data_IF_659002834604
#
_entry.id   IF_659002834604
#
_cell.length_a   1.000
_cell.length_b   1.000
_cell.length_c   1.000
_cell.angle_alpha   90.00
_cell.angle_beta   90.00
_cell.angle_gamma   90.00
#
_symmetry.space_group_name_H-M   'P 1'
#
loop_
_entity.id
_entity.type
_entity.pdbx_description
1 polymer ?
#
# COMPACT_ATOMS: atom_id res chain seq x y z
N UNK A 1 -3.33 -32.36 -6.61
CA UNK A 1 -3.58 -30.73 -6.71
C UNK A 1 -4.18 -30.33 -8.12
N UNK A 2 -5.45 -29.21 -7.53
CA UNK A 2 -6.20 -28.92 -8.58
C UNK A 2 -5.48 -28.00 -9.69
N UNK A 3 -5.91 -27.22 -10.52
CA UNK A 3 -5.20 -26.62 -11.87
C UNK A 3 -5.08 -25.47 -11.35
N UNK A 4 -6.37 -24.89 -10.56
CA UNK A 4 -6.06 -23.71 -10.11
C UNK A 4 -4.62 -23.21 -9.30
N UNK A 5 -4.59 -24.39 -7.83
CA UNK A 5 -3.36 -23.91 -6.88
C UNK A 5 -2.12 -24.65 -7.66
N UNK A 6 -2.12 -25.24 -8.87
CA UNK A 6 -0.84 -25.29 -9.68
C UNK A 6 -0.11 -23.67 -10.03
N UNK A 7 -1.76 -22.91 -11.00
CA UNK A 7 -1.62 -21.26 -11.33
C UNK A 7 -0.99 -20.59 -10.42
N UNK A 8 -1.27 -20.95 -8.89
CA UNK A 8 -0.66 -19.89 -7.75
C UNK A 8 0.61 -20.00 -7.69
N UNK A 9 0.60 -21.27 -7.90
CA UNK A 9 2.40 -21.67 -7.13
C UNK A 9 3.60 -22.21 -8.11
N UNK A 10 3.05 -21.32 -9.77
CA UNK A 10 3.96 -22.07 -10.46
C UNK A 10 5.13 -21.23 -10.72
N UNK A 11 4.98 -19.80 -9.84
CA UNK A 11 6.47 -18.99 -10.28
C UNK A 11 7.20 -19.26 -9.05
N UNK A 12 7.16 -19.96 -7.74
CA UNK A 12 7.51 -20.78 -6.70
C UNK A 12 8.31 -21.41 -7.27
N UNK A 13 7.53 -22.15 -8.25
CA UNK A 13 8.24 -23.42 -8.74
C UNK A 13 9.64 -22.92 -9.64
N UNK A 14 9.12 -22.13 -10.32
CA UNK A 14 10.49 -21.59 -11.35
C UNK A 14 11.52 -20.87 -10.91
N UNK A 15 11.46 -20.16 -9.48
CA UNK A 15 12.35 -19.76 -8.61
C UNK A 15 12.90 -20.54 -7.23
N UNK A 16 12.37 -21.95 -7.81
CA UNK A 16 13.16 -23.07 -6.65
C UNK A 16 12.71 -22.83 -5.35
N UNK A 17 11.49 -22.04 -4.84
CA UNK A 17 11.35 -21.40 -3.54
C UNK A 17 10.47 -22.42 -2.88
N UNK A 18 9.43 -23.49 -3.66
CA UNK A 18 8.94 -23.87 -3.04
C UNK A 18 9.21 -25.39 -2.13
N UNK A 19 8.11 -25.39 -1.21
CA UNK A 19 8.56 -26.35 0.03
C UNK A 19 8.67 -27.65 -0.39
N UNK A 20 8.75 -28.39 -0.38
CA UNK A 20 9.50 -30.08 -0.47
C UNK A 20 8.13 -30.86 -0.78
N UNK A 21 6.92 -30.76 0.29
CA UNK A 21 5.87 -31.67 -0.19
C UNK A 21 4.90 -31.09 -0.93
N UNK A 22 5.21 -29.55 -1.46
CA UNK A 22 4.60 -28.84 -2.21
C UNK A 22 4.85 -29.21 -3.44
N UNK A 23 6.57 -29.44 -3.77
CA UNK A 23 7.49 -29.39 -5.04
C UNK A 23 7.09 -31.03 -5.32
N UNK A 24 6.34 -32.06 -4.83
CA UNK A 24 5.84 -33.20 -5.35
C UNK A 24 4.29 -33.08 -6.08
N UNK A 25 3.62 -32.40 -5.12
CA UNK A 25 2.35 -32.41 -5.85
C UNK A 25 2.80 -31.39 -7.15
N UNK A 26 3.28 -30.70 -7.05
CA UNK A 26 3.26 -29.55 -8.34
C UNK A 26 3.69 -30.78 -9.84
N UNK A 27 4.93 -31.25 -9.39
CA UNK A 27 5.57 -32.24 -10.41
C UNK A 27 4.95 -33.66 -10.74
N UNK A 28 3.90 -33.95 -10.15
CA UNK A 28 3.25 -35.02 -10.58
C UNK A 28 1.43 -34.23 -11.24
N UNK A 29 1.27 -33.30 -10.66
CA UNK A 29 0.15 -32.59 -11.78
C UNK A 29 0.31 -32.14 -12.83
N UNK A 30 2.15 -31.61 -12.76
CA UNK A 30 2.25 -31.11 -14.43
C UNK A 30 2.95 -32.31 -15.37
N UNK A 31 2.74 -33.65 -14.78
CA UNK A 31 2.83 -35.09 -15.11
C UNK A 31 1.74 -35.30 -16.25
N UNK A 32 0.46 -35.09 -15.60
CA UNK A 32 -1.04 -35.77 -15.53
C UNK A 32 -1.65 -34.69 -16.31
N UNK A 33 -1.53 -33.74 -16.09
CA UNK A 33 -2.33 -32.17 -16.59
C UNK A 33 -2.01 -32.00 -17.94
N UNK A 34 -1.91 -32.16 -19.21
CA UNK A 34 -1.89 -31.49 -20.14
C UNK A 34 -1.42 -30.11 -20.54
N UNK A 35 -2.94 -29.36 -20.14
CA UNK A 35 -2.59 -27.96 -20.01
C UNK A 35 -2.18 -27.24 -19.05
N UNK A 36 -1.46 -27.90 -18.07
CA UNK A 36 -1.03 -27.33 -17.06
C UNK A 36 0.57 -27.20 -17.30
N UNK A 37 0.87 -28.44 -18.15
CA UNK A 37 1.90 -28.57 -19.01
C UNK A 37 2.82 -27.67 -19.88
N UNK A 38 1.35 -27.24 -20.67
CA UNK A 38 1.56 -26.39 -21.84
C UNK A 38 1.46 -24.87 -21.27
N UNK A 39 0.72 -24.62 -20.04
CA UNK A 39 1.34 -23.09 -19.65
C UNK A 39 2.61 -23.04 -18.73
N UNK A 40 2.70 -23.80 -18.36
CA UNK A 40 4.16 -24.32 -17.63
C UNK A 40 5.21 -23.78 -18.63
N UNK A 41 5.40 -24.32 -19.98
CA UNK A 41 6.15 -24.60 -21.12
C UNK A 41 5.96 -22.94 -21.54
N UNK A 42 5.02 -22.16 -22.09
CA UNK A 42 4.63 -20.76 -22.38
C UNK A 42 5.42 -19.65 -21.42
N UNK A 43 5.15 -20.21 -20.26
CA UNK A 43 5.85 -19.46 -18.97
C UNK A 43 6.99 -19.39 -18.60
N UNK A 44 7.89 -20.32 -18.89
CA UNK A 44 8.94 -21.06 -19.09
C UNK A 44 9.89 -20.13 -20.21
N UNK A 45 8.97 -20.51 -21.22
CA UNK A 45 9.71 -19.81 -22.46
C UNK A 45 9.97 -18.34 -22.69
N UNK A 46 8.99 -17.74 -21.77
CA UNK A 46 8.58 -16.10 -21.61
C UNK A 46 9.95 -15.54 -20.68
N UNK A 47 10.06 -16.32 -19.76
CA UNK A 47 11.18 -16.21 -18.73
C UNK A 47 12.29 -16.32 -19.39
N UNK A 48 12.82 -17.29 -19.71
CA UNK A 48 13.92 -17.70 -20.67
C UNK A 48 14.55 -16.40 -21.28
N UNK A 49 13.86 -15.90 -21.99
CA UNK A 49 13.70 -15.01 -22.90
C UNK A 49 14.33 -13.73 -22.23
N UNK A 50 13.56 -13.33 -20.98
CA UNK A 50 13.93 -12.40 -20.43
C UNK A 50 15.95 -12.26 -19.87
N UNK A 51 16.40 -13.67 -20.34
CA UNK A 51 17.73 -14.42 -19.96
C UNK A 51 18.00 -14.05 -18.32
N UNK A 52 19.01 -14.94 -18.28
CA UNK A 52 19.62 -15.12 -16.81
C UNK A 52 20.75 -13.77 -16.47
N UNK A 53 20.45 -13.26 -15.66
CA UNK A 53 20.95 -12.06 -14.99
C UNK A 53 22.29 -12.45 -13.86
N UNK A 54 23.50 -12.15 -14.49
CA UNK A 54 24.98 -12.95 -14.17
C UNK A 54 24.99 -12.96 -12.56
N UNK A 55 25.52 -14.20 -11.73
CA UNK A 55 25.43 -13.90 -10.28
C UNK A 55 26.61 -13.47 -10.19
N UNK A 56 26.52 -12.12 -9.22
CA UNK A 56 27.00 -10.96 -9.78
C UNK A 56 27.86 -11.41 -7.90
N UNK A 57 29.13 -11.65 -7.68
CA UNK A 57 29.86 -12.04 -6.14
C UNK A 57 30.45 -10.91 -5.46
N UNK A 58 29.75 -10.28 -4.53
CA UNK A 58 30.41 -8.82 -4.04
C UNK A 58 31.58 -8.83 -3.82
N UNK A 59 32.54 -7.60 -3.78
CA UNK A 59 33.77 -8.00 -3.67
C UNK A 59 34.45 -8.23 -2.26
N UNK A 60 35.12 -8.55 -2.42
CA UNK A 60 35.82 -9.53 -0.85
C UNK A 60 35.88 -8.70 1.14
N UNK A 61 35.65 -6.93 -0.18
CA UNK A 61 35.52 -5.69 1.11
C UNK A 61 34.32 -5.20 1.23
N UNK A 62 33.26 -5.82 0.32
CA UNK A 62 32.07 -5.17 0.26
C UNK A 62 31.35 -5.00 1.45
N UNK A 63 31.22 -6.51 2.67
CA UNK A 63 30.78 -6.23 3.79
C UNK A 63 31.32 -5.24 4.65
N UNK A 64 32.56 -4.93 4.62
CA UNK A 64 33.27 -3.74 5.62
C UNK A 64 32.87 -2.34 5.29
N UNK A 65 33.21 -2.58 4.12
CA UNK A 65 32.57 -1.33 3.16
C UNK A 65 31.11 -0.86 3.67
N UNK A 66 30.05 -1.61 3.63
CA UNK A 66 28.57 -1.66 3.72
C UNK A 66 28.49 -1.25 5.19
N UNK A 67 29.07 -1.55 6.17
CA UNK A 67 28.80 -2.07 7.55
C UNK A 67 29.65 -0.45 8.13
N UNK A 68 30.82 0.32 7.69
CA UNK A 68 31.11 1.41 7.59
C UNK A 68 30.28 2.86 7.18
N UNK A 69 29.46 2.37 6.07
CA UNK A 69 28.57 3.42 5.79
C UNK A 69 27.40 3.32 6.36
N UNK A 70 26.79 1.82 6.86
CA UNK A 70 25.47 2.49 7.79
C UNK A 70 26.04 2.58 9.18
N UNK A 71 27.20 2.13 10.22
CA UNK A 71 27.82 3.16 11.24
C UNK A 71 27.46 4.52 11.10
N UNK A 72 28.24 4.79 9.86
CA UNK A 72 28.61 6.00 9.72
C UNK A 72 27.23 7.28 10.01
N UNK A 73 25.87 6.31 9.25
CA UNK A 73 24.62 7.27 9.49
C UNK A 73 24.11 7.32 10.58
N UNK A 74 24.01 5.61 11.37
CA UNK A 74 23.44 5.74 12.74
C UNK A 74 24.09 6.65 13.62
N UNK A 75 25.32 6.89 13.88
CA UNK A 75 26.34 8.08 14.35
C UNK A 75 25.66 9.19 14.60
N UNK A 76 24.82 9.69 13.80
CA UNK A 76 24.04 10.62 13.25
C UNK A 76 23.13 10.82 14.95
N UNK A 77 22.18 10.21 14.78
CA UNK A 77 21.20 9.94 15.89
C UNK A 77 21.44 9.29 17.21
N UNK A 78 22.77 8.39 17.56
CA UNK A 78 23.67 8.43 18.41
C UNK A 78 24.39 9.76 19.02
N UNK A 79 25.02 10.73 18.22
CA UNK A 79 25.40 11.92 18.27
C UNK A 79 24.42 12.71 19.39
N UNK A 80 23.33 12.88 18.34
CA UNK A 80 21.90 13.55 19.26
C UNK A 80 21.77 13.06 20.67
N UNK A 81 21.27 12.09 20.50
CA UNK A 81 21.09 10.98 21.64
C UNK A 81 21.91 11.28 23.13
N UNK A 82 23.49 11.63 23.06
CA UNK A 82 24.52 11.25 24.15
C UNK A 82 23.95 13.07 24.40
N UNK A 83 24.45 14.32 23.16
CA UNK A 83 24.10 15.16 23.56
C UNK A 83 23.11 15.79 24.56
N UNK A 84 21.86 15.44 23.99
CA UNK A 84 20.39 15.38 24.34
C UNK A 84 20.38 14.97 25.81
N UNK A 85 21.06 13.81 26.06
CA UNK A 85 21.62 12.89 27.61
C UNK A 85 22.02 13.60 28.60
N UNK A 86 23.13 14.09 28.55
CA UNK A 86 23.96 15.05 29.01
C UNK A 86 23.04 16.19 29.26
N UNK A 87 22.21 16.77 28.75
CA UNK A 87 21.54 18.48 28.80
C UNK A 87 20.29 17.71 29.92
N UNK A 88 19.62 16.77 29.53
CA UNK A 88 18.45 16.31 30.39
C UNK A 88 18.89 16.14 31.78
N UNK A 89 20.23 15.29 32.14
CA UNK A 89 20.66 14.92 33.31
C UNK A 89 21.46 16.07 33.93
N UNK A 90 21.67 16.92 33.32
CA UNK A 90 22.26 18.24 34.32
C UNK A 90 20.88 18.70 34.64
N UNK A 91 20.13 18.20 35.65
CA UNK A 91 18.96 18.49 36.09
C UNK A 91 18.26 19.92 36.38
N UNK A 92 19.10 21.26 35.71
CA UNK A 92 18.94 22.41 35.74
C UNK A 92 17.88 22.68 34.80
N UNK A 93 17.13 21.96 33.77
CA UNK A 93 16.11 22.52 33.31
C UNK A 93 14.81 21.80 33.67
N UNK A 94 14.96 20.96 34.25
CA UNK A 94 13.25 20.25 35.54
C UNK A 94 12.72 21.51 36.07
N UNK A 95 12.89 22.05 36.40
CA UNK A 95 12.12 23.60 36.74
C UNK A 95 11.39 23.97 35.58
N UNK A 96 11.58 24.14 34.40
CA UNK A 96 11.30 24.60 33.53
C UNK A 96 10.57 24.16 32.88
N UNK A 97 10.31 22.68 32.73
CA UNK A 97 9.81 21.72 32.00
C UNK A 97 8.50 21.50 33.38
N UNK A 98 8.43 20.87 34.30
CA UNK A 98 7.29 21.29 35.16
C UNK A 98 6.77 22.50 35.51
N UNK A 99 6.47 23.54 35.41
CA UNK A 99 6.10 25.25 35.11
C UNK A 99 5.48 25.24 33.72
N UNK A 100 6.39 24.85 32.72
CA UNK A 100 5.24 24.51 31.29
C UNK A 100 4.07 23.47 31.42
N UNK A 101 4.59 22.28 31.87
CA UNK A 101 3.28 21.38 31.60
C UNK A 101 2.37 21.91 32.64
N UNK A 102 2.76 22.51 33.60
CA UNK A 102 1.81 22.57 34.51
C UNK A 102 0.60 24.07 33.64
N UNK A 103 1.41 24.87 33.22
CA UNK A 103 0.61 26.04 32.73
C UNK A 103 -0.24 25.47 31.19
N UNK A 104 0.77 24.48 30.82
CA UNK A 104 -0.55 23.93 29.70
C UNK A 104 -1.69 23.24 29.60
N UNK A 105 -1.21 22.55 30.67
CA UNK A 105 -2.98 21.38 31.44
C UNK A 105 -3.70 22.74 32.25
N UNK A 106 -3.41 23.96 32.86
CA UNK A 106 -4.57 24.79 32.99
C UNK A 106 -5.23 25.68 31.98
N UNK A 107 -4.17 26.06 31.11
CA UNK A 107 -4.83 26.42 29.61
C UNK A 107 -5.70 25.50 29.12
N UNK A 108 -5.59 24.00 28.80
CA UNK A 108 -6.15 23.64 28.35
C UNK A 108 -7.54 22.89 28.91
N UNK A 109 -7.26 22.95 30.18
CA UNK A 109 -8.42 23.02 31.26
C UNK A 109 -9.56 24.04 30.91
N UNK A 110 -9.01 25.24 30.82
CA UNK A 110 -9.98 26.80 30.73
C UNK A 110 -10.34 26.53 29.34
N UNK A 111 -9.64 25.60 28.13
CA UNK A 111 -10.00 26.27 27.07
C UNK A 111 -11.02 24.72 26.79
N UNK A 112 -10.82 23.81 27.36
CA UNK A 112 -12.07 22.38 27.45
C UNK A 112 -13.21 22.91 28.21
N UNK A 113 -13.12 23.97 28.95
CA UNK A 113 -14.23 24.62 29.86
C UNK A 113 -14.87 25.42 28.82
N UNK A 114 -14.42 26.16 28.36
CA UNK A 114 -15.08 27.11 27.37
C UNK A 114 -15.69 26.81 25.67
N UNK A 115 -15.01 25.68 25.69
CA UNK A 115 -15.14 24.78 24.41
C UNK A 115 -16.56 24.32 24.95
N UNK A 116 -16.82 23.38 26.63
CA UNK A 116 -17.67 22.53 26.36
C UNK A 116 -19.25 23.89 26.86
N UNK A 117 -19.15 24.90 27.37
CA UNK A 117 -20.23 25.41 27.18
C UNK A 117 -20.19 26.05 25.88
N UNK A 118 -19.59 26.45 24.87
CA UNK A 118 -19.97 26.26 23.36
C UNK A 118 -20.41 25.19 22.97
N UNK A 119 -20.26 24.08 23.07
CA UNK A 119 -20.98 23.43 22.95
C UNK A 119 -22.40 22.81 23.29
N UNK A 120 -22.75 23.62 24.70
CA UNK A 120 -23.94 23.27 25.42
C UNK A 120 -24.82 24.05 24.07
N UNK A 121 -24.35 25.11 24.31
CA UNK A 121 -25.52 26.32 23.45
C UNK A 121 -25.43 25.68 22.12
N UNK A 122 -24.47 25.18 21.18
CA UNK A 122 -24.28 24.52 19.98
C UNK A 122 -25.36 23.29 20.16
N UNK A 123 -25.68 22.77 21.07
CA UNK A 123 -26.21 21.10 21.27
C UNK A 123 -28.07 21.77 21.33
N UNK A 124 -28.46 23.13 21.57
CA UNK A 124 -29.71 23.66 22.20
C UNK A 124 -29.90 23.67 20.57
N UNK A 125 -29.26 24.39 19.79
CA UNK A 125 -29.74 24.62 18.01
C UNK A 125 -29.19 23.81 17.81
N UNK A 126 -29.87 22.38 16.45
CA UNK A 126 -29.36 21.65 15.63
C UNK A 126 -30.11 20.52 14.97
N UNK A 127 -31.29 20.44 15.74
CA UNK A 127 -32.03 19.32 15.58
C UNK A 127 -32.50 19.76 14.18
N UNK A 128 -32.65 20.87 13.25
CA UNK A 128 -33.40 21.39 12.32
C UNK A 128 -31.69 21.53 10.94
N UNK A 129 -30.79 21.80 11.68
CA UNK A 129 -29.54 22.13 10.60
C UNK A 129 -29.02 20.42 10.08
N UNK A 130 -28.95 19.64 11.39
CA UNK A 130 -28.43 17.91 10.66
C UNK A 130 -28.67 17.77 9.65
N UNK A 131 -30.34 17.91 8.97
CA UNK A 131 -30.55 17.75 7.71
C UNK A 131 -29.90 18.11 6.30
N UNK A 132 -29.03 19.23 6.52
CA UNK A 132 -28.53 19.52 5.34
C UNK A 132 -27.36 18.81 4.83
N UNK A 133 -27.04 18.26 5.22
CA UNK A 133 -25.66 17.77 5.10
C UNK A 133 -25.86 15.89 4.45
N UNK A 134 -26.85 15.41 4.45
CA UNK A 134 -27.14 14.37 4.19
C UNK A 134 -27.88 14.42 2.33
N UNK A 135 -27.83 15.42 1.76
CA UNK A 135 -27.72 15.93 0.56
C UNK A 135 -26.56 16.91 -0.16
N UNK A 136 -25.81 16.76 0.76
CA UNK A 136 -24.34 17.57 -0.07
C UNK A 136 -23.54 15.76 -0.92
N UNK A 137 -23.50 14.65 -0.30
CA UNK A 137 -22.93 13.95 -0.60
C UNK A 137 -23.55 13.22 -1.76
N UNK A 138 -24.70 13.60 -2.32
CA UNK A 138 -24.63 13.38 -4.06
C UNK A 138 -25.01 14.56 -4.52
N UNK A 139 -24.57 15.73 -4.72
CA UNK A 139 -23.81 17.10 -5.35
C UNK A 139 -22.82 16.55 -5.99
N UNK A 140 -21.60 15.61 -5.08
CA UNK A 140 -20.47 15.91 -5.47
C UNK A 140 -20.26 14.84 -6.91
N UNK A 141 -21.31 13.69 -6.75
CA UNK A 141 -21.32 12.63 -7.91
C UNK A 141 -21.98 13.06 -9.23
N UNK A 142 -22.42 14.27 -9.58
CA UNK A 142 -23.20 14.68 -10.37
C UNK A 142 -22.02 14.60 -11.76
N UNK A 143 -20.81 15.28 -11.64
CA UNK A 143 -19.40 15.32 -12.45
C UNK A 143 -19.52 13.62 -13.18
N UNK A 144 -20.05 12.42 -12.73
CA UNK A 144 -20.19 10.86 -13.58
C UNK A 144 -20.85 10.73 -14.17
N UNK A 145 -21.86 11.55 -14.57
CA UNK A 145 -23.48 11.28 -15.72
C UNK A 145 -22.91 11.95 -16.96
N UNK A 146 -21.72 13.00 -16.72
CA UNK A 146 -21.25 13.99 -18.29
C UNK A 146 -20.50 13.02 -19.38
N UNK A 147 -19.55 12.49 -18.68
CA UNK A 147 -18.85 11.10 -19.48
C UNK A 147 -20.06 9.83 -19.70
N UNK A 148 -20.80 9.59 -19.57
CA UNK A 148 -21.62 8.51 -20.14
C UNK A 148 -22.18 9.02 -21.51
N UNK A 149 -22.68 10.47 -21.69
CA UNK A 149 -23.08 10.50 -22.90
C UNK A 149 -21.63 10.22 -24.14
N UNK A 150 -21.02 9.63 -23.63
CA UNK A 150 -20.11 9.08 -24.56
C UNK A 150 -20.03 8.09 -25.10
N UNK A 151 -20.94 7.48 -24.66
CA UNK A 151 -21.08 5.51 -24.98
C UNK A 151 -22.24 5.46 -25.51
N UNK A 152 -23.39 6.29 -25.66
CA UNK A 152 -24.63 6.35 -26.60
C UNK A 152 -24.46 6.45 -27.95
N UNK A 153 -23.17 6.07 -27.88
CA UNK A 153 -23.20 5.57 -30.02
C UNK A 153 -23.33 3.58 -29.50
N UNK A 154 -24.38 3.42 -29.21
CA UNK A 154 -25.21 2.49 -29.51
C UNK A 154 -25.28 2.16 -30.98
N UNK A 155 -25.70 3.37 -31.83
CA UNK A 155 -25.78 3.31 -33.23
C UNK A 155 -24.58 2.43 -33.90
N UNK A 156 -23.47 2.16 -33.03
CA UNK A 156 -22.18 1.47 -33.84
C UNK A 156 -22.63 -0.29 -33.47
N UNK A 157 -23.21 -0.62 -32.75
CA UNK A 157 -23.20 -1.97 -31.84
C UNK A 157 -24.80 -2.40 -32.74
N UNK A 158 -25.64 -1.28 -33.37
CA UNK A 158 -26.87 -2.24 -33.69
C UNK A 158 -26.69 -2.72 -35.60
N UNK A 159 -25.69 -1.58 -36.05
CA UNK A 159 -25.07 -1.79 -37.79
C UNK A 159 -24.07 -2.46 -37.86
N UNK A 160 -23.65 -3.43 -36.76
CA UNK A 160 -22.28 -4.78 -36.95
C UNK A 160 -22.80 -5.93 -37.71
N UNK A 161 -24.33 -5.99 -37.68
CA UNK A 161 -24.88 -7.16 -38.20
C UNK A 161 -25.57 -6.97 -39.58
N UNK A 162 -25.29 -5.31 -40.12
CA UNK A 162 -25.84 -5.10 -41.70
C UNK A 162 -24.00 -4.89 -42.48
N UNK A 163 -23.18 -5.17 -41.93
CA UNK A 163 -21.85 -4.84 -42.49
C UNK A 163 -21.29 -6.23 -43.30
N UNK A 164 -21.79 -7.60 -42.48
CA UNK A 164 -21.35 -8.93 -43.18
C UNK A 164 -22.22 -8.96 -44.16
N UNK A 165 -23.14 -8.20 -45.55
CA UNK A 165 -23.96 -8.16 -46.52
C UNK A 165 -23.35 -7.53 -47.74
N UNK A 166 -21.95 -7.54 -47.49
CA UNK A 166 -21.54 -6.74 -49.24
C UNK A 166 -20.34 -6.86 -49.47
N UNK A 167 -20.29 -8.04 -49.80
CA UNK A 167 -18.58 -8.60 -51.11
C UNK A 167 -19.15 -9.61 -51.23
N UNK A 168 -19.65 -9.96 -52.05
CA UNK A 168 -19.42 -11.31 -52.93
C UNK A 168 -18.27 -10.76 -54.27
#
# INVERSE_FOLDING_TARGET
MDCKRLKSQIYEYLDNELKADDLQHVTEHLSTCAECQKMYEEIKKNWDALGVLPKVEPSPNYMSQFWSEVATRQSIVEKISERSRQMFLTWKMVPVYVSLCIAISVFSIRNYVEFDQSRRIMAEMSQDEIEMVEYIELAENYELIDEIEFFEDFEIIQNMDELKVTQG
#
